data_IF_637882205576
#
_entry.id   IF_637882205576
#
_cell.length_a   1.000
_cell.length_b   1.000
_cell.length_c   1.000
_cell.angle_alpha   90.00
_cell.angle_beta   90.00
_cell.angle_gamma   90.00
#
_symmetry.space_group_name_H-M   'P 1'
#
loop_
_entity.id
_entity.type
_entity.pdbx_description
1 polymer ?
#
# COMPACT_ATOMS: atom_id res chain seq x y z
N UNK A 1 -12.68 -15.13 -4.27
CA UNK A 1 -12.06 -13.64 -3.65
C UNK A 1 -11.05 -13.05 -4.16
N UNK A 2 -11.21 -12.00 -4.28
CA UNK A 2 -10.33 -10.66 -5.49
C UNK A 2 -8.99 -10.63 -4.68
N UNK A 3 -7.95 -11.69 -5.17
CA UNK A 3 -6.38 -11.60 -5.24
C UNK A 3 -6.27 -10.83 -5.79
N UNK A 4 -6.73 -9.27 -5.87
CA UNK A 4 -5.49 -8.43 -6.85
C UNK A 4 -4.69 -7.74 -6.09
N UNK A 5 -4.71 -7.47 -4.78
CA UNK A 5 -2.81 -7.39 -4.14
C UNK A 5 -1.97 -8.65 -4.24
N UNK A 6 -1.80 -9.46 -4.38
CA UNK A 6 -0.70 -10.34 -4.59
C UNK A 6 0.22 -10.29 -6.46
N UNK A 7 -1.42 -9.64 -7.30
CA UNK A 7 -0.89 -9.13 -8.49
C UNK A 7 0.11 -7.98 -8.38
N UNK A 8 -0.34 -6.92 -7.49
CA UNK A 8 0.42 -5.86 -7.43
C UNK A 8 1.81 -5.75 -6.47
N UNK A 9 2.26 -6.98 -5.63
CA UNK A 9 3.13 -7.65 -4.78
C UNK A 9 3.57 -8.81 -5.79
N UNK A 10 3.77 -9.44 -6.84
CA UNK A 10 4.61 -10.17 -7.62
C UNK A 10 5.64 -10.34 -7.81
N UNK A 11 6.01 -9.24 -7.44
CA UNK A 11 7.58 -8.64 -8.44
C UNK A 11 8.58 -8.16 -7.30
N UNK A 12 8.20 -8.25 -6.16
CA UNK A 12 8.75 -7.74 -4.87
C UNK A 12 9.98 -8.92 -4.59
N UNK A 13 11.28 -8.11 -4.30
CA UNK A 13 12.59 -9.02 -3.84
C UNK A 13 12.76 -8.92 -2.89
N UNK A 14 11.45 -8.70 -1.66
CA UNK A 14 11.89 -9.19 -0.42
C UNK A 14 10.40 -9.64 -0.12
N UNK A 15 10.55 -11.09 0.52
CA UNK A 15 9.33 -11.69 0.14
C UNK A 15 8.39 -11.48 1.85
N UNK A 16 8.98 -10.68 2.91
CA UNK A 16 8.27 -10.10 3.82
C UNK A 16 7.84 -8.92 3.66
N UNK A 17 8.04 -8.14 2.44
CA UNK A 17 7.54 -6.99 1.91
C UNK A 17 5.40 -7.30 2.38
N UNK A 18 5.15 -8.51 1.83
CA UNK A 18 3.51 -8.96 1.98
C UNK A 18 3.16 -8.82 3.52
N UNK A 19 4.01 -9.44 4.02
CA UNK A 19 3.78 -9.31 5.77
C UNK A 19 3.67 -8.26 6.23
N UNK A 20 4.80 -7.15 6.17
CA UNK A 20 4.72 -6.03 6.41
C UNK A 20 3.41 -5.25 6.11
N UNK A 21 3.58 -5.29 4.78
CA UNK A 21 2.25 -4.53 4.38
C UNK A 21 0.58 -4.85 4.74
N UNK A 22 0.73 -6.21 4.95
CA UNK A 22 -0.59 -6.83 5.60
C UNK A 22 -0.76 -5.94 6.79
N UNK A 23 0.02 -6.37 7.76
CA UNK A 23 0.10 -5.74 9.10
C UNK A 23 -0.09 -4.26 9.53
N UNK A 24 0.02 -3.64 8.54
CA UNK A 24 0.33 -1.71 8.14
C UNK A 24 -1.13 -1.91 7.43
N UNK A 25 -2.19 -2.31 6.95
CA UNK A 25 -3.48 -2.19 5.99
C UNK A 25 -4.02 -2.84 6.47
N UNK A 26 -3.97 -4.17 7.00
CA UNK A 26 -5.27 -5.36 7.96
C UNK A 26 -5.67 -4.31 8.95
N UNK A 27 -6.35 -3.60 9.25
CA UNK A 27 -6.32 -2.69 10.59
C UNK A 27 -7.58 -3.94 11.00
N UNK A 28 -8.61 -4.20 10.69
CA UNK A 28 -9.44 -4.82 11.59
C UNK A 28 -8.89 -6.61 11.87
N UNK A 29 -7.79 -6.58 11.26
CA UNK A 29 -7.27 -8.03 11.86
C UNK A 29 -7.48 -9.09 10.92
N UNK A 30 -8.93 -8.98 10.17
CA UNK A 30 -9.08 -10.35 9.71
C UNK A 30 -8.12 -10.71 8.98
N UNK A 31 -7.48 -10.54 8.75
CA UNK A 31 -6.24 -11.34 7.41
C UNK A 31 -6.47 -10.93 6.14
N UNK A 32 -7.15 -9.92 5.96
CA UNK A 32 -7.73 -9.56 4.43
C UNK A 32 -7.48 -8.02 4.35
N UNK A 33 -7.83 -8.10 3.06
CA UNK A 33 -7.58 -6.20 2.69
C UNK A 33 -9.14 -6.02 2.29
N UNK A 34 -10.02 -5.52 2.64
CA UNK A 34 -11.30 -4.97 2.39
C UNK A 34 -10.89 -3.65 1.59
N UNK A 35 -11.89 -3.28 0.77
CA UNK A 35 -11.69 -1.85 -0.24
C UNK A 35 -11.74 -0.67 -0.04
N UNK A 36 -11.89 -0.70 1.82
CA UNK A 36 -11.85 0.36 2.79
C UNK A 36 -9.84 0.49 2.74
N UNK A 37 -9.80 -0.37 3.27
CA UNK A 37 -8.41 -0.57 3.67
C UNK A 37 -7.33 -0.43 2.46
N UNK A 38 -7.87 -1.15 1.40
CA UNK A 38 -7.21 -0.83 -0.14
C UNK A 38 -6.81 0.23 -0.39
N UNK A 39 -8.02 0.93 -0.10
CA UNK A 39 -8.34 2.73 -0.64
C UNK A 39 -7.05 3.50 0.35
N UNK A 40 -6.97 3.17 1.35
CA UNK A 40 -6.21 3.76 2.77
C UNK A 40 -4.21 3.42 2.14
N UNK A 41 -4.47 2.56 1.05
CA UNK A 41 -3.05 2.30 0.44
C UNK A 41 -2.74 3.29 -0.36
N UNK A 42 -3.81 3.23 -1.27
CA UNK A 42 -3.36 4.68 -2.58
C UNK A 42 -3.67 5.36 -1.68
N UNK A 43 -4.40 6.47 -1.14
CA UNK A 43 -4.85 7.91 -0.68
C UNK A 43 -3.11 7.89 0.21
N UNK A 44 -2.10 6.56 0.95
CA UNK A 44 -0.72 6.66 1.40
C UNK A 44 -0.04 7.48 0.46
N UNK A 45 -0.51 6.43 -0.81
CA UNK A 45 0.98 6.56 -1.99
C UNK A 45 0.44 7.66 -2.80
N UNK A 46 -0.52 8.43 -2.53
CA UNK A 46 -0.87 9.69 -3.17
C UNK A 46 -0.50 11.05 -2.55
N UNK A 47 -0.98 10.72 -1.14
CA UNK A 47 -0.07 11.77 -0.18
C UNK A 47 1.71 11.82 -0.45
N UNK A 48 1.70 10.45 -0.47
CA UNK A 48 3.31 10.54 -0.01
C UNK A 48 3.85 11.40 -1.74
N UNK A 49 3.16 10.92 -2.64
CA UNK A 49 3.34 11.35 -4.30
C UNK A 49 3.06 13.21 -4.35
N UNK A 50 2.22 13.69 -3.87
CA UNK A 50 1.75 14.89 -3.21
C UNK A 50 3.22 15.79 -2.17
N UNK A 51 3.10 15.18 -1.36
CA UNK A 51 4.49 15.68 -0.64
C UNK A 51 6.08 15.60 -1.42
N UNK A 52 6.35 14.66 -2.20
CA UNK A 52 7.68 14.62 -3.08
C UNK A 52 7.09 15.49 -4.31
N UNK A 53 6.53 15.75 -4.86
CA UNK A 53 6.42 16.96 -5.91
C UNK A 53 5.85 18.06 -5.31
N UNK A 54 5.73 18.60 -4.15
CA UNK A 54 5.51 19.73 -3.75
C UNK A 54 6.88 19.95 -2.93
N UNK A 55 7.67 19.43 -2.46
CA UNK A 55 8.83 19.49 -1.73
C UNK A 55 9.92 19.32 -2.74
N UNK A 56 9.62 19.41 -3.82
CA UNK A 56 10.74 19.65 -5.06
C UNK A 56 11.32 21.12 -4.79
N UNK A 57 12.32 21.28 -4.26
CA UNK A 57 12.27 22.68 -4.87
C UNK A 57 12.35 23.50 -6.15
N UNK A 58 11.71 24.32 -5.86
CA UNK A 58 11.38 25.31 -7.44
C UNK A 58 13.23 25.46 -7.71
N UNK A 59 13.89 24.78 -8.48
CA UNK A 59 15.42 25.45 -8.88
C UNK A 59 15.02 27.12 -9.62
#
# INVERSE_FOLDING_TARGET
VDSHLPGLLQNQKDPGVVDRMMKKLDLNSDGQLDFQEFLNLIGGIAVACHNSLVMAPSH
#
